data_IF_492934298289
#
_entry.id   IF_492934298289
#
_cell.length_a   1.000
_cell.length_b   1.000
_cell.length_c   1.000
_cell.angle_alpha   90.00
_cell.angle_beta   90.00
_cell.angle_gamma   90.00
#
_symmetry.space_group_name_H-M   'P 1'
#
loop_
_entity.id
_entity.type
_entity.pdbx_description
1 polymer ?
#
# COMPACT_ATOMS: atom_id res chain seq x y z
N UNK A 1 42.82 70.17 -17.94
CA UNK A 1 41.39 69.31 -18.75
C UNK A 1 41.95 68.11 -17.43
N UNK A 2 41.13 68.72 -16.02
CA UNK A 2 40.83 67.43 -15.35
C UNK A 2 39.38 67.29 -14.85
N UNK A 3 39.16 65.97 -15.41
CA UNK A 3 37.76 65.78 -15.56
C UNK A 3 37.11 65.49 -13.82
N UNK A 4 36.30 66.39 -13.41
CA UNK A 4 35.83 66.12 -12.06
C UNK A 4 34.39 65.26 -12.00
N UNK A 5 34.48 64.09 -12.39
CA UNK A 5 33.39 63.28 -11.90
C UNK A 5 33.73 62.40 -10.56
N UNK A 6 33.02 63.39 -9.87
CA UNK A 6 32.93 63.40 -8.00
C UNK A 6 31.89 62.24 -7.99
N UNK A 7 32.63 60.90 -8.23
CA UNK A 7 31.85 59.36 -7.70
C UNK A 7 33.40 58.84 -7.24
N UNK A 8 33.60 58.47 -5.69
CA UNK A 8 34.38 57.70 -5.11
C UNK A 8 34.11 56.26 -5.65
N UNK A 9 35.45 55.63 -6.53
CA UNK A 9 35.55 54.12 -7.22
C UNK A 9 35.37 53.53 -6.00
N UNK A 10 35.78 53.72 -5.04
CA UNK A 10 35.43 52.29 -3.73
C UNK A 10 33.70 52.36 -3.23
N UNK A 11 33.33 52.97 -3.44
CA UNK A 11 31.47 53.13 -2.93
C UNK A 11 31.09 51.86 -4.29
N UNK A 12 31.13 52.20 -5.70
CA UNK A 12 30.50 51.37 -6.37
C UNK A 12 31.39 49.95 -6.35
N UNK A 13 32.32 49.71 -5.72
CA UNK A 13 33.02 48.59 -5.68
C UNK A 13 32.26 47.60 -4.38
N UNK A 14 31.72 48.10 -3.57
CA UNK A 14 31.27 48.22 -1.65
C UNK A 14 29.71 47.95 -2.85
N UNK A 15 29.28 48.76 -3.29
CA UNK A 15 27.92 48.66 -4.12
C UNK A 15 27.18 47.44 -4.69
N UNK A 16 28.87 46.70 -5.76
CA UNK A 16 28.78 45.74 -6.43
C UNK A 16 28.68 44.51 -5.51
N UNK A 17 29.36 44.68 -4.78
CA UNK A 17 29.57 43.18 -3.39
C UNK A 17 28.55 42.91 -2.79
N UNK A 18 27.30 44.33 -2.44
CA UNK A 18 26.43 44.13 -1.11
C UNK A 18 25.53 43.27 -2.41
N UNK A 19 25.23 43.94 -3.65
CA UNK A 19 24.29 43.45 -4.85
C UNK A 19 24.62 41.80 -5.07
N UNK A 20 25.84 41.54 -5.29
CA UNK A 20 25.95 40.24 -5.42
C UNK A 20 25.64 39.21 -4.42
N UNK A 21 26.05 39.76 -2.60
CA UNK A 21 25.59 38.60 -1.81
C UNK A 21 24.10 38.63 -2.00
N UNK A 22 23.54 39.44 -1.80
CA UNK A 22 21.73 39.77 -1.82
C UNK A 22 21.25 38.83 -2.84
N UNK A 23 21.86 38.93 -4.41
CA UNK A 23 21.46 38.26 -4.99
C UNK A 23 21.90 36.70 -5.03
N UNK A 24 22.91 36.02 -4.47
CA UNK A 24 23.11 35.00 -4.05
C UNK A 24 22.54 34.51 -2.87
N UNK A 25 22.06 34.93 -1.57
CA UNK A 25 21.03 34.71 -0.61
C UNK A 25 19.62 34.37 -1.12
N UNK A 26 19.53 35.11 -2.30
CA UNK A 26 17.96 35.23 -2.52
C UNK A 26 17.77 34.09 -3.20
N UNK A 27 18.94 33.18 -4.45
CA UNK A 27 19.41 32.26 -4.96
C UNK A 27 18.85 30.97 -4.09
N UNK A 28 19.65 31.18 -3.32
CA UNK A 28 20.23 30.29 -2.07
C UNK A 28 18.32 29.95 -1.08
N UNK A 29 17.88 30.97 -1.18
CA UNK A 29 16.77 30.28 -0.52
C UNK A 29 15.87 30.26 -1.18
N UNK A 30 15.92 30.65 -2.27
CA UNK A 30 15.20 30.46 -3.59
C UNK A 30 14.60 28.57 -3.53
N UNK A 31 16.08 28.57 -3.83
CA UNK A 31 16.51 26.94 -3.66
C UNK A 31 16.39 25.70 -2.82
N UNK A 32 16.16 26.62 -1.72
CA UNK A 32 15.51 25.77 -0.17
C UNK A 32 13.99 25.73 -0.17
N UNK A 33 13.32 26.68 -0.51
CA UNK A 33 11.95 27.02 -0.36
C UNK A 33 11.56 25.56 -1.70
N UNK A 34 12.01 25.75 -3.24
CA UNK A 34 11.83 25.25 -4.35
C UNK A 34 11.91 23.93 -3.71
N UNK A 35 13.06 23.25 -2.88
CA UNK A 35 13.21 21.80 -2.35
C UNK A 35 12.35 21.50 -1.19
N UNK A 36 11.93 22.68 -0.52
CA UNK A 36 11.26 21.48 0.59
C UNK A 36 10.02 21.73 0.09
N UNK A 37 9.13 22.60 -0.84
CA UNK A 37 8.10 22.22 -1.55
C UNK A 37 8.14 20.58 -2.25
N UNK A 38 8.93 20.66 -2.95
CA UNK A 38 8.58 19.46 -3.74
C UNK A 38 8.90 18.19 -2.93
N UNK A 39 10.08 18.26 -1.88
CA UNK A 39 9.72 17.48 -0.93
C UNK A 39 8.11 17.33 -0.15
N UNK A 40 7.77 18.06 0.28
CA UNK A 40 6.74 18.33 0.96
C UNK A 40 5.49 17.44 -0.03
N UNK A 41 5.32 18.25 -1.21
CA UNK A 41 4.34 17.88 -2.82
C UNK A 41 4.57 16.24 -2.54
N UNK A 42 5.75 15.62 -2.80
CA UNK A 42 5.66 14.40 -2.71
C UNK A 42 5.30 13.45 -1.82
N UNK A 43 5.22 13.65 -0.42
CA UNK A 43 5.00 13.68 0.67
C UNK A 43 3.54 13.74 1.10
N UNK A 44 2.55 14.97 0.14
CA UNK A 44 1.43 14.81 0.32
C UNK A 44 0.88 13.99 -0.56
N UNK A 45 1.42 13.53 -1.84
CA UNK A 45 0.78 12.47 -2.59
C UNK A 45 1.43 10.77 -1.97
N UNK A 46 1.86 10.55 -1.67
CA UNK A 46 2.36 9.15 -0.84
C UNK A 46 1.36 9.38 0.57
N UNK A 47 0.82 10.27 1.24
CA UNK A 47 -0.21 10.67 2.04
C UNK A 47 -1.84 10.02 1.67
N UNK A 48 -2.09 10.70 0.47
CA UNK A 48 -3.05 10.98 -0.21
C UNK A 48 -3.19 9.59 -0.76
N UNK A 49 -2.35 8.85 -1.53
CA UNK A 49 -2.45 7.48 -1.85
C UNK A 49 -2.35 6.57 -0.62
N UNK A 50 -1.58 6.54 0.62
CA UNK A 50 -2.51 5.81 1.57
C UNK A 50 -3.35 5.84 2.59
N UNK A 51 -3.96 7.33 2.41
CA UNK A 51 -5.21 7.56 2.78
C UNK A 51 -6.48 6.50 1.62
N UNK A 52 -6.37 7.13 0.59
CA UNK A 52 -7.16 6.50 -0.79
C UNK A 52 -7.27 4.56 -0.06
N UNK A 53 -6.11 4.40 -0.15
CA UNK A 53 -5.73 2.77 0.42
C UNK A 53 -6.56 2.40 1.23
N UNK A 54 -6.52 3.53 2.62
CA UNK A 54 -7.16 2.78 3.99
C UNK A 54 -8.16 2.86 4.26
N UNK A 55 -9.00 3.81 3.14
CA UNK A 55 -10.38 4.32 3.13
C UNK A 55 -10.73 2.91 2.49
N UNK A 56 -10.42 2.59 1.28
CA UNK A 56 -10.92 1.75 0.29
C UNK A 56 -10.76 0.07 0.93
N UNK A 57 -9.42 -0.13 2.06
CA UNK A 57 -9.82 -1.10 3.00
C UNK A 57 -10.55 -1.05 4.12
N UNK A 58 -10.66 0.16 4.62
CA UNK A 58 -11.63 0.33 5.65
C UNK A 58 -13.31 0.12 5.35
N UNK A 59 -13.34 0.78 4.39
CA UNK A 59 -15.05 0.85 3.28
C UNK A 59 -15.00 -1.68 3.10
N UNK A 60 -14.26 -1.53 2.85
CA UNK A 60 -14.36 -3.38 2.18
C UNK A 60 -14.16 -3.94 3.83
N UNK A 61 -13.22 -3.52 4.86
CA UNK A 61 -13.11 -4.38 6.07
C UNK A 61 -14.64 -3.72 6.79
N UNK A 62 -15.18 -3.16 6.09
CA UNK A 62 -16.84 -2.72 7.10
C UNK A 62 -17.81 -3.26 6.37
N UNK A 63 -17.57 -3.66 4.94
CA UNK A 63 -18.80 -4.50 4.34
C UNK A 63 -17.77 -6.08 4.64
N UNK A 64 -17.13 -6.09 4.81
CA UNK A 64 -16.88 -7.99 5.60
C UNK A 64 -17.41 -8.03 6.90
N UNK A 65 -17.35 -6.73 7.64
CA UNK A 65 -17.80 -6.87 9.17
C UNK A 65 -19.62 -6.73 9.19
N UNK A 66 -19.86 -6.53 8.23
CA UNK A 66 -21.55 -6.82 7.36
C UNK A 66 -21.44 -8.45 7.21
N UNK A 67 -21.74 -9.01 8.07
CA UNK A 67 -22.37 -10.56 7.76
C UNK A 67 -23.70 -10.00 7.17
N UNK A 68 -23.66 -10.12 6.17
CA UNK A 68 -24.98 -9.70 5.25
C UNK A 68 -25.94 -10.43 5.71
N UNK A 69 -27.34 -9.96 6.54
CA UNK A 69 -27.86 -10.10 7.13
C UNK A 69 -28.73 -10.76 6.52
N UNK A 70 -28.99 -10.36 4.90
CA UNK A 70 -30.23 -10.55 4.18
C UNK A 70 -29.68 -12.37 3.56
N UNK A 71 -28.35 -12.46 3.41
CA UNK A 71 -27.95 -13.56 3.31
C UNK A 71 -27.92 -14.43 4.90
N UNK A 72 -27.90 -14.28 5.50
CA UNK A 72 -28.01 -14.83 6.71
C UNK A 72 -29.28 -15.25 7.03
N UNK A 73 -30.03 -14.93 7.17
CA UNK A 73 -31.93 -14.56 7.09
C UNK A 73 -32.11 -15.48 6.18
N UNK A 74 -31.59 -15.42 5.07
CA UNK A 74 -32.10 -16.51 3.91
C UNK A 74 -31.45 -17.95 3.78
N UNK A 75 -30.12 -18.05 4.38
CA UNK A 75 -29.82 -19.02 4.97
C UNK A 75 -30.55 -19.95 5.86
N UNK A 76 -30.71 -19.03 7.09
CA UNK A 76 -32.03 -20.11 7.89
C UNK A 76 -33.51 -20.09 7.77
N UNK A 77 -34.06 -19.45 6.71
CA UNK A 77 -35.45 -19.87 5.91
C UNK A 77 -35.32 -20.90 5.96
N UNK A 78 -34.07 -21.09 4.44
CA UNK A 78 -33.64 -22.75 3.84
C UNK A 78 -33.43 -23.54 5.22
N UNK A 79 -32.69 -23.20 5.31
CA UNK A 79 -32.30 -24.14 6.99
C UNK A 79 -33.95 -24.79 7.87
N UNK A 80 -34.83 -24.11 8.24
CA UNK A 80 -35.91 -24.37 8.60
C UNK A 80 -36.91 -25.40 7.56
N UNK A 81 -36.97 -25.21 6.39
CA UNK A 81 -37.63 -25.54 5.15
C UNK A 81 -36.62 -27.23 5.56
N UNK A 82 -35.49 -27.16 4.99
CA UNK A 82 -34.66 -28.71 5.28
C UNK A 82 -34.72 -29.47 6.72
N UNK A 83 -34.72 -28.81 7.76
CA UNK A 83 -35.28 -29.54 8.97
C UNK A 83 -36.25 -30.28 9.45
N UNK A 84 -37.35 -30.12 8.20
CA UNK A 84 -38.55 -30.90 8.39
C UNK A 84 -38.87 -31.67 7.01
N UNK A 85 -38.19 -30.85 6.13
CA UNK A 85 -38.01 -32.10 4.83
C UNK A 85 -37.01 -33.34 4.34
N UNK A 86 -35.67 -32.63 4.98
CA UNK A 86 -34.66 -33.51 4.64
C UNK A 86 -33.53 -33.46 5.99
N UNK A 87 -33.70 -33.50 6.66
CA UNK A 87 -32.39 -33.03 8.01
C UNK A 87 -31.58 -33.94 8.06
N UNK A 88 -30.79 -34.97 7.29
CA UNK A 88 -29.27 -35.11 6.87
C UNK A 88 -28.84 -33.47 5.54
N UNK A 89 -29.90 -33.10 5.07
CA UNK A 89 -29.56 -32.18 4.34
C UNK A 89 -29.16 -30.47 4.92
N UNK A 90 -29.92 -30.48 6.19
CA UNK A 90 -30.13 -29.60 7.07
C UNK A 90 -28.84 -29.59 8.07
N UNK A 91 -28.42 -30.51 8.23
CA UNK A 91 -27.22 -30.91 8.96
C UNK A 91 -25.75 -30.32 8.00
N UNK A 92 -26.08 -30.68 6.85
CA UNK A 92 -24.79 -30.21 5.90
C UNK A 92 -24.61 -28.94 5.61
N UNK A 93 -26.01 -28.54 5.21
CA UNK A 93 -25.94 -26.84 5.17
C UNK A 93 -25.92 -25.93 6.31
N UNK A 94 -26.72 -26.39 7.83
CA UNK A 94 -25.49 -26.15 9.02
C UNK A 94 -24.40 -26.01 8.95
N UNK A 95 -23.55 -27.02 8.54
CA UNK A 95 -22.02 -27.44 8.81
C UNK A 95 -21.42 -26.56 7.73
N UNK A 96 -21.78 -26.31 6.70
CA UNK A 96 -21.27 -25.69 5.43
C UNK A 96 -21.33 -24.16 5.60
N UNK A 97 -22.46 -23.68 6.66
CA UNK A 97 -22.62 -22.26 7.00
C UNK A 97 -21.80 -21.65 7.73
N UNK A 98 -21.58 -22.89 8.59
CA UNK A 98 -20.58 -22.41 9.82
C UNK A 98 -19.24 -22.33 9.24
N UNK A 99 -18.33 -23.32 8.06
CA UNK A 99 -17.09 -23.17 7.15
C UNK A 99 -17.02 -22.17 6.39
N UNK A 100 -18.80 -21.56 6.06
CA UNK A 100 -18.63 -20.48 5.06
C UNK A 100 -18.18 -18.83 6.33
N UNK A 101 -19.24 -18.70 7.29
CA UNK A 101 -18.58 -17.52 8.50
C UNK A 101 -17.22 -17.68 8.99
N UNK A 102 -16.51 -19.14 9.44
CA UNK A 102 -15.40 -19.28 10.22
C UNK A 102 -14.14 -18.87 8.78
N UNK A 103 -14.35 -19.36 7.96
CA UNK A 103 -13.46 -18.69 7.05
C UNK A 103 -13.57 -17.41 6.29
N UNK A 104 -14.59 -16.77 6.42
CA UNK A 104 -14.86 -15.15 6.75
C UNK A 104 -14.03 -14.41 7.68
N UNK A 105 -14.36 -14.85 8.86
CA UNK A 105 -13.52 -14.84 9.99
C UNK A 105 -11.90 -14.85 10.12
N UNK A 106 -11.43 -15.82 9.36
CA UNK A 106 -10.25 -16.46 9.64
C UNK A 106 -9.56 -15.86 8.27
N UNK A 107 -9.77 -15.21 7.27
CA UNK A 107 -9.60 -14.60 6.19
C UNK A 107 -9.55 -13.10 6.51
N UNK A 108 -10.00 -12.70 7.67
CA UNK A 108 -10.11 -10.89 8.14
C UNK A 108 -8.68 -10.32 8.41
N UNK A 109 -7.72 -10.77 7.94
CA UNK A 109 -6.31 -9.69 8.19
C UNK A 109 -5.39 -10.11 7.05
N UNK A 110 -5.85 -11.24 6.04
CA UNK A 110 -5.53 -11.63 4.65
C UNK A 110 -5.09 -10.79 3.65
N UNK A 111 -4.22 -10.27 3.04
CA UNK A 111 -4.39 -9.34 1.68
C UNK A 111 -4.05 -10.19 0.49
N UNK A 112 -3.89 -11.86 0.67
CA UNK A 112 -4.25 -12.71 -0.10
C UNK A 112 -3.99 -13.99 0.57
N UNK A 113 -4.74 -15.07 0.00
CA UNK A 113 -4.53 -16.37 -0.04
C UNK A 113 -4.71 -17.28 -1.01
N UNK A 114 -4.16 -18.44 -1.04
CA UNK A 114 -4.10 -19.43 -2.28
C UNK A 114 -4.91 -19.32 -2.69
N UNK A 115 -4.92 -19.71 -4.35
CA UNK A 115 -5.87 -20.15 -5.61
C UNK A 115 -6.64 -21.32 -4.66
N UNK A 116 -6.35 -21.98 -4.39
CA UNK A 116 -6.71 -23.19 -3.49
C UNK A 116 -7.44 -23.18 -2.38
N UNK A 117 -7.18 -22.40 -1.53
CA UNK A 117 -8.25 -22.13 -0.57
C UNK A 117 -9.29 -21.36 -0.52
N UNK A 118 -9.41 -20.24 -2.09
CA UNK A 118 -10.28 -19.54 -2.22
C UNK A 118 -11.27 -20.48 -3.17
N UNK A 119 -10.50 -21.15 -4.26
CA UNK A 119 -11.52 -22.64 -4.17
C UNK A 119 -12.28 -23.51 -3.98
N UNK A 120 -11.65 -24.08 -2.63
CA UNK A 120 -12.23 -24.56 -1.52
C UNK A 120 -12.98 -24.16 -0.22
N UNK A 121 -13.01 -22.71 -0.84
CA UNK A 121 -14.01 -21.95 0.25
C UNK A 121 -15.61 -21.83 -1.18
N UNK A 122 -15.10 -21.47 -2.81
CA UNK A 122 -16.24 -21.27 -3.77
C UNK A 122 -16.74 -22.95 -3.68
N UNK A 123 -16.05 -23.87 -3.27
CA UNK A 123 -16.91 -25.41 -3.48
C UNK A 123 -18.05 -25.09 -2.14
N UNK A 124 -17.72 -25.02 -1.30
CA UNK A 124 -18.28 -24.36 -0.13
C UNK A 124 -19.50 -23.77 -0.12
N UNK A 125 -19.32 -22.70 -0.76
CA UNK A 125 -20.24 -21.53 -1.04
C UNK A 125 -20.93 -22.08 -2.24
N UNK A 126 -20.99 -22.42 -3.31
CA UNK A 126 -21.42 -23.04 -4.20
C UNK A 126 -22.72 -24.56 -3.41
N UNK A 127 -21.76 -25.35 -2.80
CA UNK A 127 -22.91 -26.47 -2.31
C UNK A 127 -23.96 -25.73 -1.49
N UNK A 128 -23.70 -24.44 -0.73
CA UNK A 128 -25.01 -24.28 -0.26
C UNK A 128 -25.96 -23.93 -1.26
N UNK A 129 -26.01 -22.72 -2.24
CA UNK A 129 -26.05 -22.39 -3.38
C UNK A 129 -26.77 -23.29 -3.99
N UNK A 130 -26.25 -24.17 -4.20
CA UNK A 130 -27.02 -25.70 -4.35
C UNK A 130 -27.80 -26.37 -3.95
N UNK A 131 -27.81 -26.57 -2.40
CA UNK A 131 -29.42 -26.70 -1.73
C UNK A 131 -30.46 -25.85 -1.60
N UNK A 132 -29.98 -24.63 -2.03
CA UNK A 132 -31.12 -23.61 -2.29
C UNK A 132 -31.80 -23.50 -3.55
N UNK A 133 -31.03 -24.02 -4.02
CA UNK A 133 -31.50 -23.35 -6.02
C UNK A 133 -31.64 -25.10 -7.02
N UNK A 134 -31.38 -26.04 -5.61
CA UNK A 134 -31.24 -27.30 -6.67
C UNK A 134 -31.06 -27.49 -7.94
N UNK A 135 -31.92 -27.93 -8.82
CA UNK A 135 -31.50 -28.37 -9.96
C UNK A 135 -31.49 -26.88 -10.72
N UNK A 136 -31.97 -26.05 -10.58
CA UNK A 136 -32.02 -24.53 -11.28
C UNK A 136 -30.59 -23.71 -11.19
N UNK A 137 -29.21 -24.63 -10.53
CA UNK A 137 -28.27 -23.84 -10.51
C UNK A 137 -26.64 -24.93 -11.15
N UNK A 138 -26.19 -24.61 -11.67
CA UNK A 138 -24.66 -25.49 -11.68
C UNK A 138 -23.32 -25.04 -11.63
N UNK A 139 -22.51 -25.69 -11.26
CA UNK A 139 -20.83 -25.15 -11.10
C UNK A 139 -20.14 -26.50 -11.86
N UNK A 140 -19.08 -25.60 -12.30
CA UNK A 140 -18.10 -26.39 -12.75
C UNK A 140 -16.83 -25.64 -12.55
N UNK A 141 -15.56 -25.74 -11.74
CA UNK A 141 -15.24 -25.39 -11.10
C UNK A 141 -13.52 -26.73 -11.04
N UNK A 142 -12.24 -26.43 -11.10
CA UNK A 142 -11.31 -27.04 -10.59
C UNK A 142 -11.25 -27.23 -9.13
N UNK A 143 -10.80 -28.93 -8.92
CA UNK A 143 -10.61 -29.11 -7.44
C UNK A 143 -9.08 -28.58 -7.02
N UNK A 144 -8.18 -28.47 -8.15
CA UNK A 144 -6.79 -27.75 -7.61
C UNK A 144 -6.54 -26.36 -8.55
N UNK A 145 -5.28 -25.75 -8.28
CA UNK A 145 -5.30 -24.70 -8.77
C UNK A 145 -4.17 -25.12 -9.26
N UNK A 146 -3.49 -24.76 -10.61
CA UNK A 146 -2.00 -24.92 -11.77
C UNK A 146 -0.81 -25.02 -10.93
N UNK A 147 -1.37 -23.91 -10.37
CA UNK A 147 0.20 -24.00 -9.33
C UNK A 147 -0.74 -23.44 -7.56
N UNK A 148 0.26 -25.03 -6.85
CA UNK A 148 0.18 -24.17 -4.97
C UNK A 148 0.01 -23.01 -4.61
N UNK A 149 1.10 -21.88 -5.23
CA UNK A 149 1.62 -21.15 -5.11
C UNK A 149 1.21 -20.07 -5.28
N UNK A 150 -0.29 -19.86 -6.33
CA UNK A 150 -0.77 -19.09 -6.79
C UNK A 150 -1.63 -18.81 -5.76
N UNK A 151 -1.78 -16.94 -5.77
CA UNK A 151 -2.47 -16.38 -4.49
C UNK A 151 -3.25 -15.17 -5.67
N UNK A 152 -4.66 -15.21 -4.62
CA UNK A 152 -5.91 -14.05 -5.37
C UNK A 152 -6.34 -13.33 -3.55
N UNK A 153 -6.77 -12.30 -4.34
CA UNK A 153 -7.58 -11.60 -3.06
C UNK A 153 -8.47 -12.72 -2.48
N UNK A 154 -8.98 -12.37 -0.94
CA UNK A 154 -9.69 -13.54 -0.59
C UNK A 154 -11.47 -12.91 -0.43
N UNK A 155 -11.90 -14.34 -0.50
CA UNK A 155 -13.52 -13.81 -0.64
C UNK A 155 -13.99 -12.96 -2.28
N UNK A 156 -13.08 -13.06 -3.06
CA UNK A 156 -13.42 -12.62 -4.73
C UNK A 156 -14.07 -13.60 -5.01
N UNK A 157 -13.96 -15.25 -5.45
CA UNK A 157 -14.81 -15.74 -6.24
C UNK A 157 -16.52 -15.70 -5.50
N UNK A 158 -16.59 -16.11 -3.84
CA UNK A 158 -17.14 -15.39 -3.64
C UNK A 158 -18.14 -14.70 -4.32
N UNK A 159 -17.59 -13.34 -3.78
CA UNK A 159 -18.28 -12.07 -4.48
C UNK A 159 -18.96 -12.40 -5.97
N UNK A 160 -17.95 -13.10 -6.61
CA UNK A 160 -18.11 -13.44 -7.92
C UNK A 160 -19.77 -14.20 -8.34
N UNK A 161 -19.52 -15.06 -7.81
CA UNK A 161 -20.84 -16.37 -7.41
C UNK A 161 -21.92 -15.43 -6.83
N UNK A 162 -21.81 -15.01 -5.66
CA UNK A 162 -22.90 -14.00 -5.64
C UNK A 162 -23.63 -13.02 -6.36
N UNK A 163 -22.97 -12.27 -7.14
CA UNK A 163 -23.35 -11.65 -8.34
C UNK A 163 -23.62 -12.31 -9.46
N UNK A 164 -23.31 -13.67 -9.99
CA UNK A 164 -23.97 -14.55 -11.01
C UNK A 164 -25.36 -14.57 -10.55
N UNK A 165 -26.00 -14.87 -9.49
CA UNK A 165 -27.25 -15.49 -8.44
C UNK A 165 -28.06 -14.18 -8.56
N UNK A 166 -27.48 -13.06 -7.89
CA UNK A 166 -28.15 -11.81 -7.90
C UNK A 166 -28.71 -11.09 -8.89
N UNK A 167 -28.19 -11.32 -9.88
CA UNK A 167 -28.41 -10.49 -11.36
C UNK A 167 -28.95 -11.73 -12.42
N UNK A 168 -29.19 -13.04 -12.33
CA UNK A 168 -29.70 -13.50 -13.27
C UNK A 168 -30.50 -14.71 -12.48
N UNK A 169 -31.70 -14.59 -13.47
CA UNK A 169 -32.95 -15.63 -13.16
C UNK A 169 -32.31 -17.03 -12.92
N UNK A 170 -33.43 -17.81 -11.76
CA UNK A 170 -32.57 -19.16 -11.53
C UNK A 170 -33.97 -20.09 -11.66
N UNK A 171 -33.87 -20.65 -12.84
CA UNK A 171 -34.97 -21.88 -12.68
C UNK A 171 -34.93 -23.14 -13.19
N UNK A 172 -35.61 -24.10 -13.21
CA UNK A 172 -34.99 -25.91 -13.95
C UNK A 172 -35.15 -25.66 -15.03
N UNK A 173 -35.97 -25.08 -15.93
CA UNK A 173 -36.66 -25.15 -17.25
C UNK A 173 -34.87 -23.85 -18.14
N UNK A 174 -34.27 -23.20 -17.32
CA UNK A 174 -33.33 -22.57 -17.81
C UNK A 174 -32.13 -21.84 -16.26
N UNK A 175 -31.74 -23.46 -16.46
CA UNK A 175 -30.80 -23.38 -14.97
C UNK A 175 -29.33 -22.47 -15.16
N UNK A 176 -29.15 -21.55 -14.08
CA UNK A 176 -27.70 -20.64 -14.01
C UNK A 176 -26.36 -21.79 -14.79
N UNK A 177 -26.00 -21.09 -15.35
CA UNK A 177 -24.32 -22.52 -15.63
C UNK A 177 -22.99 -21.00 -14.76
N UNK A 178 -22.06 -21.74 -13.61
CA UNK A 178 -21.22 -20.92 -13.24
C UNK A 178 -20.09 -21.90 -13.50
N UNK A 179 -18.84 -21.17 -14.18
CA UNK A 179 -18.26 -21.90 -14.72
C UNK A 179 -16.37 -21.36 -13.88
N UNK A 180 -15.78 -21.78 -13.38
CA UNK A 180 -14.42 -21.21 -12.58
C UNK A 180 -13.46 -22.02 -13.37
N UNK A 181 -11.79 -20.93 -14.07
CA UNK A 181 -11.06 -21.75 -14.48
C UNK A 181 -10.14 -20.95 -14.81
N UNK A 182 -9.22 -21.43 -15.17
CA UNK A 182 -7.66 -20.58 -15.09
C UNK A 182 -7.77 -20.27 -16.78
N UNK A 183 -7.24 -18.97 -16.77
CA UNK A 183 -6.90 -18.69 -18.31
C UNK A 183 -5.52 -17.48 -18.17
N UNK A 184 -4.92 -16.99 -19.08
CA UNK A 184 -4.26 -15.96 -19.29
C UNK A 184 -3.48 -15.40 -17.71
N UNK A 185 -3.12 -16.39 -16.68
CA UNK A 185 -2.50 -16.20 -15.78
C UNK A 185 -3.72 -15.26 -14.57
N UNK A 186 -5.18 -15.67 -15.37
CA UNK A 186 -6.07 -15.02 -14.43
C UNK A 186 -7.49 -16.34 -13.66
N UNK A 187 -7.66 -16.22 -13.05
CA UNK A 187 -8.71 -16.58 -12.27
C UNK A 187 -10.22 -16.19 -12.97
N UNK A 188 -10.61 -17.02 -13.89
CA UNK A 188 -12.06 -16.68 -14.74
C UNK A 188 -13.23 -17.24 -14.28
N UNK A 189 -14.04 -16.22 -13.58
CA UNK A 189 -15.40 -16.83 -13.81
C UNK A 189 -16.46 -16.44 -14.79
N UNK A 190 -16.92 -17.45 -15.15
CA UNK A 190 -18.37 -17.53 -16.26
C UNK A 190 -19.75 -18.02 -16.07
N UNK A 191 -20.49 -17.10 -16.57
CA UNK A 191 -21.81 -17.27 -16.29
C UNK A 191 -22.79 -17.19 -17.67
N UNK A 192 -23.41 -18.27 -17.87
CA UNK A 192 -24.74 -17.89 -18.94
C UNK A 192 -25.56 -16.36 -18.35
N UNK A 193 -26.30 -15.49 -19.29
CA UNK A 193 -26.49 -14.34 -19.15
C UNK A 193 -28.27 -14.67 -19.00
N UNK A 194 -29.08 -14.61 -17.90
CA UNK A 194 -30.26 -14.39 -17.98
C UNK A 194 -31.18 -13.54 -16.90
N UNK A 195 -30.52 -12.36 -17.41
CA UNK A 195 -31.23 -10.96 -16.48
C UNK A 195 -32.22 -11.23 -16.28
N UNK A 196 -33.04 -10.50 -14.28
CA UNK A 196 -34.07 -10.60 -13.60
C UNK A 196 -33.99 -8.83 -14.32
N UNK A 197 -35.64 -8.72 -14.58
CA UNK A 197 -36.07 -7.94 -15.22
C UNK A 197 -36.30 -7.08 -14.15
N UNK A 198 -36.32 -7.29 -12.96
CA UNK A 198 -36.67 -6.44 -11.62
C UNK A 198 -35.37 -5.68 -11.24
N UNK A 199 -34.34 -6.13 -11.47
CA UNK A 199 -32.62 -5.00 -11.38
C UNK A 199 -32.90 -3.71 -12.07
N UNK A 200 -33.10 -2.89 -11.25
CA UNK A 200 -32.75 -1.15 -12.29
C UNK A 200 -31.12 -1.53 -11.82
N UNK A 201 -30.20 -0.99 -13.05
CA UNK A 201 -29.40 -1.01 -13.39
C UNK A 201 -28.21 -0.98 -11.79
N UNK A 202 -27.73 -2.28 -11.48
CA UNK A 202 -27.54 -2.34 -10.12
C UNK A 202 -26.55 -1.78 -9.41
N UNK A 203 -26.13 -1.03 -8.27
CA UNK A 203 -25.25 -0.47 -7.84
C UNK A 203 -23.56 -0.73 -8.30
N UNK A 204 -23.45 -1.78 -8.95
CA UNK A 204 -22.12 -2.32 -9.23
C UNK A 204 -21.04 -2.46 -8.26
N UNK A 205 -21.70 -2.39 -6.93
CA UNK A 205 -20.50 -2.18 -5.44
C UNK A 205 -19.46 -3.71 -5.21
N UNK A 206 -19.98 -4.54 -5.54
CA UNK A 206 -19.44 -5.86 -5.82
C UNK A 206 -18.47 -6.08 -6.84
N UNK A 207 -18.08 -6.16 -8.33
CA UNK A 207 -17.38 -5.24 -9.00
C UNK A 207 -16.36 -4.30 -8.68
N UNK A 208 -17.26 -3.41 -8.47
CA UNK A 208 -16.03 -2.02 -7.99
C UNK A 208 -15.31 -2.57 -6.30
N UNK A 209 -16.04 -3.08 -5.86
CA UNK A 209 -14.80 -3.47 -4.67
C UNK A 209 -13.82 -4.41 -4.65
N UNK A 210 -14.05 -5.22 -5.80
CA UNK A 210 -13.29 -6.95 -6.31
C UNK A 210 -12.12 -5.78 -7.06
N UNK A 211 -12.70 -4.81 -8.05
CA UNK A 211 -11.17 -3.78 -8.87
C UNK A 211 -10.60 -3.34 -8.05
N UNK A 212 -11.29 -2.18 -6.79
CA UNK A 212 -10.18 -1.39 -6.02
C UNK A 212 -9.59 -2.00 -5.19
N UNK A 213 -9.75 -3.58 -5.00
CA UNK A 213 -8.50 -3.92 -4.16
C UNK A 213 -7.53 -4.60 -4.49
N UNK A 214 -7.85 -4.90 -6.25
CA UNK A 214 -6.61 -5.55 -6.75
C UNK A 214 -5.65 -4.54 -7.52
N UNK A 215 -6.51 -3.06 -7.61
CA UNK A 215 -5.97 -1.90 -7.60
C UNK A 215 -4.78 -1.39 -6.79
N UNK A 216 -4.79 -2.07 -5.49
CA UNK A 216 -4.11 -1.67 -4.22
C UNK A 216 -2.93 -2.44 -4.71
N UNK A 217 -3.22 -3.67 -5.19
CA UNK A 217 -2.18 -4.92 -4.80
C UNK A 217 -1.48 -5.14 -6.21
N UNK A 218 -2.05 -5.12 -7.26
CA UNK A 218 -1.29 -4.92 -8.71
C UNK A 218 -1.44 -3.78 -9.84
N UNK A 219 -0.90 -3.87 -10.71
CA UNK A 219 -1.15 -2.90 -11.81
C UNK A 219 -1.92 -3.91 -12.60
N UNK A 220 -2.28 -5.20 -13.21
CA UNK A 220 -2.56 -5.87 -13.47
C UNK A 220 -4.41 -5.29 -13.18
N UNK A 221 -5.43 -5.69 -14.18
CA UNK A 221 -6.79 -5.20 -13.63
C UNK A 221 -7.57 -6.21 -14.15
N UNK A 222 -8.79 -6.30 -13.63
CA UNK A 222 -9.65 -7.05 -13.48
C UNK A 222 -10.22 -6.64 -14.45
N UNK A 223 -10.57 -7.50 -15.49
CA UNK A 223 -11.42 -7.74 -16.54
C UNK A 223 -13.03 -7.47 -16.68
N UNK A 224 -14.19 -7.37 -17.18
CA UNK A 224 -14.89 -7.67 -17.51
C UNK A 224 -15.86 -7.88 -18.62
N UNK A 225 -16.17 -8.66 -19.58
CA UNK A 225 -16.38 -8.78 -20.49
C UNK A 225 -18.12 -9.42 -20.44
N UNK A 226 -18.65 -9.15 -21.45
CA UNK A 226 -20.16 -8.88 -21.78
C UNK A 226 -20.64 -9.30 -23.14
N UNK A 227 -21.20 -10.51 -23.36
CA UNK A 227 -21.60 -10.70 -24.79
C UNK A 227 -23.08 -10.96 -24.57
N UNK A 228 -24.36 -11.04 -25.71
CA UNK A 228 -25.43 -11.02 -25.08
C UNK A 228 -26.03 -12.46 -24.31
N UNK A 229 -24.95 -13.39 -24.78
CA UNK A 229 -25.19 -14.89 -23.85
C UNK A 229 -24.61 -15.26 -22.46
N UNK A 230 -23.21 -14.43 -22.27
CA UNK A 230 -22.36 -14.61 -21.33
C UNK A 230 -21.98 -13.65 -20.64
N UNK A 231 -21.85 -13.81 -19.19
CA UNK A 231 -20.85 -13.05 -18.37
C UNK A 231 -19.43 -13.61 -18.07
N UNK A 232 -18.73 -12.72 -18.14
CA UNK A 232 -17.34 -13.16 -17.84
C UNK A 232 -16.51 -12.39 -16.74
N UNK A 233 -15.65 -12.64 -16.10
CA UNK A 233 -14.51 -11.46 -15.11
C UNK A 233 -13.57 -12.67 -14.45
N UNK A 234 -12.52 -11.78 -14.99
CA UNK A 234 -11.24 -12.41 -14.86
C UNK A 234 -10.38 -12.01 -13.90
N UNK A 235 -10.29 -12.36 -12.90
CA UNK A 235 -9.41 -11.56 -12.21
C UNK A 235 -7.82 -12.35 -12.33
N UNK A 236 -6.48 -10.90 -11.65
CA UNK A 236 -5.52 -11.92 -12.08
C UNK A 236 -4.68 -12.73 -10.95
N UNK A 237 -4.48 -13.97 -11.02
CA UNK A 237 -3.98 -14.80 -10.16
C UNK A 237 -2.56 -13.68 -9.72
N UNK A 238 -2.00 -13.96 -8.97
CA UNK A 238 -0.79 -13.25 -8.33
C UNK A 238 0.17 -14.21 -7.57
N UNK A 239 1.49 -14.00 -7.70
CA UNK A 239 2.78 -14.31 -7.15
C UNK A 239 2.83 -13.56 -6.30
N UNK A 240 2.97 -13.93 -5.04
CA UNK A 240 3.41 -13.34 -3.66
C UNK A 240 4.91 -13.78 -3.98
N UNK A 241 5.81 -13.15 -4.32
CA UNK A 241 7.23 -13.47 -3.51
C UNK A 241 7.42 -13.31 -2.05
N UNK A 242 7.52 -14.45 -1.67
CA UNK A 242 7.49 -14.64 0.09
C UNK A 242 8.21 -14.03 0.38
N UNK A 243 8.37 -13.17 0.72
CA UNK A 243 9.57 -12.29 1.61
C UNK A 243 8.50 -12.46 2.87
N UNK A 244 9.40 -13.44 3.62
CA UNK A 244 8.38 -13.71 4.81
C UNK A 244 8.07 -12.36 5.99
N UNK A 245 7.59 -11.57 5.02
CA UNK A 245 6.67 -10.46 6.51
C UNK A 245 6.00 -11.17 7.23
N UNK A 246 6.44 -12.04 8.28
CA UNK A 246 5.29 -12.28 9.45
C UNK A 246 4.94 -10.65 9.64
N UNK A 247 3.95 -10.96 9.55
CA UNK A 247 3.08 -9.48 9.73
C UNK A 247 3.71 -8.69 10.81
N UNK A 248 4.57 -7.51 11.11
CA UNK A 248 5.03 -7.32 12.24
C UNK A 248 4.32 -7.07 12.96
N UNK A 249 4.28 -7.20 14.07
CA UNK A 249 3.64 -6.98 15.58
C UNK A 249 3.74 -5.23 15.28
N UNK A 250 2.96 -4.38 15.60
CA UNK A 250 2.78 -3.37 15.71
C UNK A 250 4.01 -2.59 15.99
N UNK A 251 4.79 -3.54 17.55
CA UNK A 251 5.95 -3.22 17.90
C UNK A 251 7.18 -2.96 17.07
N UNK A 252 7.51 -4.00 15.57
CA UNK A 252 8.21 -3.77 14.90
C UNK A 252 8.38 -2.78 13.73
N UNK A 253 6.70 -2.70 13.64
CA UNK A 253 6.89 -1.30 12.78
C UNK A 253 7.22 -0.20 13.32
N UNK A 254 7.27 0.19 14.42
CA UNK A 254 8.00 1.53 15.21
C UNK A 254 9.38 0.67 15.46
N UNK A 255 9.74 -0.44 15.86
CA UNK A 255 11.49 0.24 16.16
C UNK A 255 12.25 0.04 14.66
N UNK A 256 11.19 -0.25 13.28
CA UNK A 256 11.76 -0.10 12.05
C UNK A 256 11.56 1.34 11.58
N UNK A 257 10.82 2.22 12.18
CA UNK A 257 10.42 3.46 12.19
C UNK A 257 11.49 4.66 12.71
N UNK A 258 11.55 3.80 13.85
CA UNK A 258 12.99 4.37 14.78
C UNK A 258 13.97 4.37 13.93
N UNK A 259 14.41 3.15 13.47
CA UNK A 259 15.81 2.86 12.77
C UNK A 259 16.10 3.90 11.49
N UNK A 260 14.65 4.22 10.89
CA UNK A 260 15.46 4.63 9.53
C UNK A 260 15.32 5.99 10.14
N UNK A 261 14.80 6.39 11.04
CA UNK A 261 14.91 8.26 11.85
C UNK A 261 16.20 7.96 12.25
N UNK A 262 16.70 7.42 12.89
CA UNK A 262 17.84 7.36 13.55
C UNK A 262 18.90 7.66 12.13
N UNK A 263 18.69 6.76 11.06
CA UNK A 263 20.10 7.12 10.02
C UNK A 263 19.76 7.91 9.17
N UNK A 264 18.63 8.47 9.08
CA UNK A 264 18.47 9.76 8.92
C UNK A 264 19.02 11.16 9.02
N UNK A 265 19.26 10.64 10.95
CA UNK A 265 20.15 11.72 11.43
C UNK A 265 21.56 11.09 11.76
N UNK A 266 21.78 10.65 11.43
CA UNK A 266 23.26 9.85 11.55
C UNK A 266 24.12 10.65 9.62
N UNK A 267 23.30 10.64 8.81
CA UNK A 267 23.62 10.91 7.78
C UNK A 267 23.61 12.53 7.59
N UNK A 268 22.77 13.23 8.15
CA UNK A 268 22.46 14.50 8.58
C UNK A 268 23.20 14.93 9.11
N UNK A 269 24.46 14.52 10.75
CA UNK A 269 24.89 14.76 11.29
C UNK A 269 26.27 14.55 10.45
N UNK A 270 26.68 13.86 9.70
CA UNK A 270 28.05 13.31 9.17
C UNK A 270 28.30 14.93 7.86
N UNK A 271 26.91 15.48 7.39
CA UNK A 271 26.78 16.34 6.18
C UNK A 271 27.42 17.95 6.81
N UNK A 272 26.76 17.69 8.42
CA UNK A 272 27.16 19.10 8.94
C UNK A 272 28.68 19.01 9.26
N UNK A 273 28.80 18.11 9.86
CA UNK A 273 30.56 17.58 10.58
C UNK A 273 31.23 17.99 8.90
N UNK A 274 30.48 17.34 8.03
CA UNK A 274 31.84 17.45 6.66
C UNK A 274 31.99 19.20 6.69
N UNK A 275 30.61 19.65 6.76
CA UNK A 275 30.47 21.09 6.58
C UNK A 275 31.36 22.45 7.43
N UNK A 276 31.37 21.86 8.71
CA UNK A 276 32.28 22.10 9.43
C UNK A 276 33.47 22.16 9.56
N UNK A 277 34.09 20.96 9.44
CA UNK A 277 35.34 20.87 8.94
C UNK A 277 36.12 21.34 7.63
N UNK A 278 34.79 21.72 6.53
CA UNK A 278 35.35 22.69 5.27
C UNK A 278 35.47 23.92 5.53
N UNK A 279 34.22 24.48 6.19
CA UNK A 279 34.28 25.80 6.44
C UNK A 279 34.89 26.77 7.36
N UNK A 280 35.15 25.92 8.36
CA UNK A 280 36.17 26.67 9.11
C UNK A 280 37.03 26.65 8.99
N UNK A 281 38.47 25.74 8.49
CA UNK A 281 39.50 26.52 7.65
C UNK A 281 39.27 27.03 6.90
N UNK A 282 38.57 27.52 5.87
CA UNK A 282 38.36 28.16 4.91
C UNK A 282 37.88 30.06 5.75
N UNK A 283 37.42 29.87 6.35
CA UNK A 283 36.99 31.01 7.37
C UNK A 283 38.53 31.61 8.70
N UNK A 284 39.04 31.01 8.86
CA UNK A 284 40.15 30.68 9.39
C UNK A 284 41.98 31.64 8.12
N UNK A 285 41.18 30.80 7.23
CA UNK A 285 42.03 31.35 6.39
C UNK A 285 41.72 32.96 5.24
N UNK A 286 40.73 33.38 5.54
CA UNK A 286 40.11 34.64 5.33
C UNK A 286 40.23 35.65 6.30
N UNK A 287 40.49 34.94 7.72
CA UNK A 287 40.66 36.02 8.80
C UNK A 287 42.39 35.83 8.58
N UNK A 288 43.11 35.25 8.77
CA UNK A 288 44.21 35.22 8.14
C UNK A 288 44.65 35.98 7.18
N UNK A 289 44.06 36.18 6.36
CA UNK A 289 44.31 37.30 5.36
C UNK A 289 43.85 38.28 5.17
N UNK A 290 42.47 38.57 6.47
CA UNK A 290 42.34 39.97 6.40
C UNK A 290 42.73 40.75 7.43
N UNK A 291 42.77 40.28 8.86
CA UNK A 291 42.54 40.59 10.45
C UNK A 291 43.44 40.06 11.16
N UNK A 292 44.35 39.44 11.43
CA UNK A 292 44.99 38.42 12.23
C UNK A 292 45.36 39.37 13.38
N UNK A 293 44.61 40.13 14.07
CA UNK A 293 44.71 40.54 14.95
C UNK A 293 43.62 40.74 15.90
N UNK A 294 42.50 40.66 15.32
CA UNK A 294 41.35 39.74 15.73
C UNK A 294 40.51 38.68 15.07
N UNK A 295 40.63 37.63 15.89
CA UNK A 295 40.20 36.19 15.49
C UNK A 295 38.55 35.47 15.45
N UNK A 296 38.00 36.67 14.84
CA UNK A 296 36.71 36.46 14.80
C UNK A 296 36.23 35.09 14.03
N UNK A 297 36.76 33.98 13.69
CA UNK A 297 36.75 32.92 13.21
C UNK A 297 36.36 31.74 14.20
N UNK A 298 36.60 32.64 15.50
CA UNK A 298 36.06 31.53 17.17
C UNK A 298 34.76 31.60 17.09
N UNK A 299 34.30 32.93 16.85
CA UNK A 299 32.40 32.92 17.37
C UNK A 299 31.40 31.57 16.53
N UNK A 300 32.11 31.42 14.99
CA UNK A 300 31.02 30.45 14.30
C UNK A 300 31.98 29.56 14.63
N UNK A 301 32.88 29.11 15.12
CA UNK A 301 33.56 27.93 15.37
C UNK A 301 32.87 27.29 16.63
N UNK A 302 32.84 28.02 17.36
CA UNK A 302 32.61 27.58 19.12
C UNK A 302 31.02 27.33 18.66
N UNK A 303 30.20 28.71 18.36
CA UNK A 303 29.03 28.38 18.26
C UNK A 303 28.31 27.24 17.55
N UNK A 304 28.98 26.91 16.36
CA UNK A 304 28.74 25.78 15.25
C UNK A 304 28.88 24.32 16.02
N UNK A 305 30.03 24.38 16.66
CA UNK A 305 30.66 23.20 17.13
C UNK A 305 29.79 22.82 18.06
N UNK A 306 29.33 23.83 19.48
CA UNK A 306 28.24 23.47 20.25
C UNK A 306 26.91 22.96 19.73
N UNK A 307 26.42 23.16 18.86
CA UNK A 307 25.50 22.90 17.79
C UNK A 307 25.53 21.10 17.01
N UNK A 308 27.00 21.07 16.89
CA UNK A 308 27.14 19.86 16.67
C UNK A 308 27.75 18.63 17.57
N UNK A 309 27.40 19.24 18.70
CA UNK A 309 28.33 18.12 19.88
C UNK A 309 26.69 18.17 20.50
N UNK A 310 25.35 18.65 20.14
CA UNK A 310 24.60 18.14 21.02
C UNK A 310 23.62 17.45 19.84
N UNK A 311 24.47 17.57 18.70
CA UNK A 311 23.60 16.53 17.50
C UNK A 311 24.32 15.39 17.78
N UNK A 312 25.42 15.05 18.25
CA UNK A 312 26.55 13.81 18.05
C UNK A 312 25.82 13.35 19.90
N UNK A 313 25.59 13.56 20.68
CA UNK A 313 25.29 13.15 21.89
C UNK A 313 23.63 12.57 21.47
N UNK A 314 22.49 13.62 20.87
CA UNK A 314 20.99 12.74 20.24
C UNK A 314 21.20 11.67 19.48
N UNK A 315 22.20 11.54 18.34
CA UNK A 315 22.30 10.31 17.63
C UNK A 315 22.97 9.43 18.44
N UNK A 316 24.26 9.49 19.12
CA UNK A 316 25.02 8.23 19.66
C UNK A 316 24.79 7.91 21.33
N UNK A 317 24.31 8.86 21.58
CA UNK A 317 23.77 8.51 23.21
C UNK A 317 22.37 7.57 23.63
N UNK A 318 21.61 8.13 22.73
CA UNK A 318 20.57 7.54 23.46
C UNK A 318 19.53 6.87 23.45
N UNK A 319 20.63 5.42 23.00
CA UNK A 319 20.27 3.80 23.16
C UNK A 319 21.30 2.93 23.58
N UNK A 320 20.75 2.04 24.53
CA UNK A 320 22.09 0.96 24.78
C UNK A 320 22.45 -0.12 23.76
N UNK A 321 23.52 -0.31 24.38
CA UNK A 321 24.92 -1.34 23.48
C UNK A 321 23.92 -2.53 22.77
N UNK A 322 22.64 -3.11 23.21
CA UNK A 322 22.51 -4.25 22.35
C UNK A 322 21.29 -3.43 21.47
N UNK A 323 20.62 -2.51 20.91
CA UNK A 323 20.22 -2.62 20.40
C UNK A 323 20.63 -1.96 18.47
N UNK A 324 22.04 -1.60 18.84
CA UNK A 324 23.14 -1.12 17.82
C UNK A 324 23.35 -2.17 16.69
N UNK A 325 23.56 -3.44 16.85
CA UNK A 325 23.78 -4.82 16.08
C UNK A 325 22.43 -5.12 15.27
N UNK A 326 21.03 -5.09 16.29
CA UNK A 326 19.98 -5.70 15.09
C UNK A 326 19.40 -4.01 14.06
N UNK A 327 19.94 -2.94 14.48
CA UNK A 327 19.71 -1.28 13.58
C UNK A 327 20.78 -1.54 12.67
N UNK A 328 22.34 -2.26 12.82
CA UNK A 328 23.58 -1.89 11.64
C UNK A 328 23.36 -3.18 10.96
N UNK A 329 22.55 -4.28 11.26
CA UNK A 329 21.82 -5.76 10.22
C UNK A 329 20.87 -5.21 9.39
N UNK A 330 19.69 -4.16 9.87
CA UNK A 330 18.61 -3.63 8.70
C UNK A 330 19.35 -2.56 8.27
N UNK A 331 20.20 -1.24 8.47
CA UNK A 331 21.28 -0.25 7.59
C UNK A 331 21.64 -1.01 6.31
N UNK A 332 22.36 -2.57 6.92
CA UNK A 332 23.06 -3.00 5.25
C UNK A 332 21.62 -3.24 4.15
N UNK A 333 20.36 -3.97 5.18
CA UNK A 333 19.76 -4.59 3.86
C UNK A 333 18.80 -3.55 3.01
N UNK A 334 18.81 -2.61 3.90
CA UNK A 334 18.61 -1.42 3.25
C UNK A 334 19.59 -0.55 2.10
N UNK A 335 21.03 -0.97 2.67
CA UNK A 335 21.62 -0.24 1.75
C UNK A 335 21.75 -1.03 0.52
N UNK A 336 21.50 -2.53 0.46
CA UNK A 336 21.55 -3.67 -0.71
C UNK A 336 20.37 -3.48 -1.13
N UNK A 337 19.18 -3.34 -0.72
CA UNK A 337 17.83 -2.88 -1.52
C UNK A 337 18.34 -1.95 -2.31
N UNK A 338 18.48 -0.37 -1.47
CA UNK A 338 18.61 0.81 -2.27
C UNK A 338 19.65 0.66 -3.23
N UNK A 339 21.19 -0.38 -3.24
CA UNK A 339 21.62 -0.68 -4.69
C UNK A 339 20.98 -1.51 -5.58
N UNK A 340 20.26 -2.63 -5.24
CA UNK A 340 19.14 -3.30 -5.96
C UNK A 340 18.23 -2.16 -7.03
N UNK A 341 17.58 -1.33 -6.10
CA UNK A 341 16.60 -0.34 -6.63
C UNK A 341 17.30 0.67 -8.05
N UNK A 342 18.82 1.21 -7.86
CA UNK A 342 19.42 1.91 -8.48
C UNK A 342 19.92 1.51 -9.60
N UNK A 343 19.98 -0.17 -9.53
CA UNK A 343 20.44 -1.17 -11.14
C UNK A 343 19.18 -1.14 -11.53
N UNK A 344 18.03 -0.53 -11.52
CA UNK A 344 16.46 -0.89 -11.83
C UNK A 344 16.07 0.65 -12.42
N UNK A 345 16.78 1.91 -12.30
CA UNK A 345 16.42 2.37 -13.21
C UNK A 345 17.44 2.64 -14.33
#
# INVERSE_FOLDING_TARGET
MEDNTGYDPWALQQLRFYTAIVIISLLISLLFHLFYFYRNFQENRVKEQKIIAGTASARFDALKNQLDPHFLFNSLNVLTSLIDEKPEAAQKFTTSLSKIYRYVLEQKNKELVTVNEELGFARTYAALLKMRFENSISFDMPEYAADPEAKVVPLSLQLLLENAVKHNRVSEKHPLKIEIYEEGGCLVTRNNKQPKQTLKKGSGVGLANISQRYKLLTRRKVSVEEDDTCFRVSIPILTKQITIVETPDQNMNQKYLEAKRHVAALKEFYWNLASYCIIIPFLVFINYRTSWEYQWFWFPAVGWGVGLTFHAISVFMDKGFLGRRWEERKIREYMEEEKRRSQWE
#
